data_IF_132569660171
#
_entry.id   IF_132569660171
#
_cell.length_a   1.000
_cell.length_b   1.000
_cell.length_c   1.000
_cell.angle_alpha   90.00
_cell.angle_beta   90.00
_cell.angle_gamma   90.00
#
_symmetry.space_group_name_H-M   'P 1'
#
loop_
_entity.id
_entity.type
_entity.pdbx_description
1 polymer ?
#
# COMPACT_ATOMS: atom_id res chain seq x y z
N UNK A 1 -68.31 -31.40 20.65
CA UNK A 1 -68.50 -29.60 19.37
C UNK A 1 -67.48 -29.21 19.54
N UNK A 2 -66.08 -28.96 19.38
CA UNK A 2 -65.21 -28.05 18.57
C UNK A 2 -64.31 -28.64 18.41
N UNK A 3 -63.69 -28.07 17.15
CA UNK A 3 -62.73 -28.43 16.22
C UNK A 3 -61.67 -27.17 15.95
N UNK A 4 -60.15 -27.68 16.05
CA UNK A 4 -59.11 -26.96 15.34
C UNK A 4 -58.58 -25.52 15.75
N UNK A 5 -57.75 -25.57 15.98
CA UNK A 5 -56.30 -25.53 14.67
C UNK A 5 -55.06 -25.09 15.65
N UNK A 6 -54.40 -26.19 15.09
CA UNK A 6 -52.83 -25.79 15.15
C UNK A 6 -52.45 -25.68 13.84
N UNK A 7 -51.43 -24.62 13.94
CA UNK A 7 -51.20 -23.84 12.27
C UNK A 7 -49.83 -24.28 12.58
N UNK A 8 -49.76 -25.19 11.59
CA UNK A 8 -47.64 -25.60 11.44
C UNK A 8 -47.49 -24.50 10.29
N UNK A 9 -46.39 -23.63 10.90
CA UNK A 9 -45.29 -22.52 10.14
C UNK A 9 -44.52 -23.31 9.29
N UNK A 10 -44.70 -23.52 7.79
CA UNK A 10 -43.59 -23.74 6.66
C UNK A 10 -42.48 -22.84 6.80
N UNK A 11 -41.03 -23.10 7.35
CA UNK A 11 -39.96 -22.16 6.89
C UNK A 11 -39.41 -22.53 5.64
N UNK A 12 -39.69 -21.94 4.69
CA UNK A 12 -38.97 -22.61 2.88
C UNK A 12 -38.10 -21.39 3.46
N UNK A 13 -36.96 -22.33 3.45
CA UNK A 13 -35.27 -21.87 3.50
C UNK A 13 -34.92 -21.72 1.85
N UNK A 14 -34.97 -20.39 1.69
CA UNK A 14 -34.67 -19.60 0.06
C UNK A 14 -32.75 -20.00 0.40
N UNK A 15 -32.39 -20.53 -0.32
CA UNK A 15 -30.95 -20.49 -0.56
C UNK A 15 -30.63 -19.62 -1.03
N UNK A 16 -30.33 -18.31 -0.32
CA UNK A 16 -29.53 -17.09 -1.07
C UNK A 16 -27.90 -17.76 -0.78
N UNK A 17 -27.64 -17.96 -2.40
CA UNK A 17 -26.45 -18.16 -2.69
C UNK A 17 -25.62 -16.60 -2.63
N UNK A 18 -25.45 -15.63 -1.41
CA UNK A 18 -24.49 -15.16 -1.19
C UNK A 18 -23.03 -15.49 -1.52
N UNK A 19 -23.03 -15.00 -2.60
CA UNK A 19 -21.40 -14.69 -2.91
C UNK A 19 -20.47 -14.35 -2.00
N UNK A 20 -19.95 -14.84 -0.64
CA UNK A 20 -18.96 -13.97 0.21
C UNK A 20 -17.89 -13.38 -0.67
N UNK A 21 -18.17 -12.19 -0.91
CA UNK A 21 -17.07 -11.47 -0.87
C UNK A 21 -16.37 -12.03 0.59
N UNK A 22 -14.56 -12.14 -0.27
CA UNK A 22 -13.93 -12.40 1.12
C UNK A 22 -13.87 -11.45 2.19
N UNK A 23 -13.76 -12.04 3.14
CA UNK A 23 -13.60 -11.40 4.92
C UNK A 23 -12.60 -10.00 4.21
N UNK A 24 -13.22 -8.89 4.72
CA UNK A 24 -11.94 -7.18 4.84
C UNK A 24 -10.86 -7.71 5.63
N UNK A 25 -10.11 -8.31 5.14
CA UNK A 25 -8.71 -8.52 5.71
C UNK A 25 -7.69 -8.39 5.21
N UNK A 26 -6.48 -8.45 6.10
CA UNK A 26 -5.01 -8.38 5.22
C UNK A 26 -4.53 -10.08 5.02
N UNK A 27 -5.39 -10.97 4.98
CA UNK A 27 -4.78 -12.48 4.64
C UNK A 27 -5.63 -12.50 3.27
N UNK A 28 -4.64 -13.03 2.27
CA UNK A 28 -4.96 -13.58 0.90
C UNK A 28 -3.89 -14.76 0.12
N UNK A 29 -4.81 -14.66 -1.28
CA UNK A 29 -3.78 -15.47 -1.73
C UNK A 29 -2.90 -15.02 -3.26
N UNK A 30 -3.28 -13.55 -3.40
CA UNK A 30 -2.79 -12.67 -3.66
C UNK A 30 -2.02 -11.26 -4.03
N UNK A 31 -0.85 -10.76 -4.11
CA UNK A 31 -1.03 -9.48 -3.71
C UNK A 31 0.10 -8.96 -4.84
N UNK A 32 -0.29 -7.40 -4.99
CA UNK A 32 0.83 -6.67 -5.94
C UNK A 32 1.40 -5.68 -5.31
N UNK A 33 2.45 -5.40 -5.23
CA UNK A 33 3.08 -4.46 -4.65
C UNK A 33 4.01 -3.59 -5.26
N UNK A 34 4.15 -2.47 -4.80
CA UNK A 34 5.25 -1.41 -5.08
C UNK A 34 6.21 -1.04 -3.90
N UNK A 35 7.61 -0.72 -4.36
CA UNK A 35 8.38 0.19 -3.12
C UNK A 35 8.43 1.44 -3.96
N UNK A 36 8.11 2.27 -2.90
CA UNK A 36 8.19 3.99 -2.98
C UNK A 36 9.70 4.51 -2.67
N UNK A 37 10.34 5.45 -3.40
CA UNK A 37 11.36 6.35 -2.99
C UNK A 37 11.86 6.70 -1.75
N UNK A 38 12.76 5.66 -1.18
CA UNK A 38 13.35 5.82 -0.04
C UNK A 38 14.70 6.30 -0.70
N UNK A 39 15.36 7.32 -0.27
CA UNK A 39 16.81 7.52 -0.76
C UNK A 39 17.73 8.40 0.06
N UNK A 40 18.95 8.41 0.33
CA UNK A 40 19.85 8.96 1.04
C UNK A 40 21.13 8.88 -0.26
N UNK A 41 21.42 10.76 -0.65
CA UNK A 41 23.04 11.16 -0.88
C UNK A 41 23.37 10.25 -0.66
N UNK A 42 24.43 10.10 -1.75
CA UNK A 42 24.63 8.66 -2.11
C UNK A 42 25.45 7.85 -0.93
N UNK A 43 24.53 6.98 -0.49
CA UNK A 43 24.94 5.56 0.23
C UNK A 43 25.82 4.91 -0.71
N UNK A 44 26.79 4.74 -0.35
CA UNK A 44 27.97 3.52 -1.01
C UNK A 44 27.75 1.91 -0.56
N UNK A 45 26.85 1.87 -0.04
CA UNK A 45 26.46 0.51 0.75
C UNK A 45 24.61 0.36 0.23
N UNK A 46 23.82 -0.10 -0.79
CA UNK A 46 22.74 0.11 -1.11
C UNK A 46 21.80 -0.89 -0.10
N UNK A 47 21.12 -1.06 0.73
CA UNK A 47 20.12 -1.79 1.48
C UNK A 47 19.06 -1.89 0.87
N UNK A 48 18.70 -3.78 0.86
CA UNK A 48 17.83 -4.27 -0.09
C UNK A 48 16.49 -3.91 0.27
N UNK A 49 15.35 -4.13 -0.52
CA UNK A 49 14.07 -4.02 0.15
C UNK A 49 13.74 -5.54 0.71
N UNK A 50 13.04 -5.59 1.68
CA UNK A 50 12.54 -7.01 2.46
C UNK A 50 10.84 -7.22 2.26
N UNK A 51 10.70 -8.32 1.79
CA UNK A 51 9.22 -8.94 1.92
C UNK A 51 9.23 -9.90 2.84
N UNK A 52 8.23 -10.15 3.87
CA UNK A 52 7.84 -11.11 5.02
C UNK A 52 6.44 -11.66 4.68
N UNK A 53 7.09 -12.67 4.81
CA UNK A 53 5.29 -13.60 4.53
C UNK A 53 5.22 -14.57 5.64
N UNK A 54 3.84 -14.34 6.53
CA UNK A 54 3.88 -15.68 7.39
C UNK A 54 2.13 -16.26 6.79
N UNK A 55 2.05 -17.11 7.62
CA UNK A 55 0.68 -17.92 7.22
C UNK A 55 0.08 -18.49 8.70
N UNK A 56 -1.54 -18.72 9.13
CA UNK A 56 -1.67 -19.45 9.99
C UNK A 56 -2.42 -20.58 9.76
N UNK A 57 -1.99 -21.24 8.17
CA UNK A 57 -2.82 -22.27 7.66
C UNK A 57 -1.92 -23.49 8.23
N UNK A 58 -2.83 -24.32 8.78
CA UNK A 58 -2.17 -25.85 9.58
C UNK A 58 -1.94 -26.34 8.26
N UNK A 59 -1.45 -26.23 7.09
CA UNK A 59 -1.28 -27.07 5.92
C UNK A 59 0.09 -26.43 5.35
N UNK A 60 0.88 -26.48 4.83
CA UNK A 60 1.88 -26.23 4.17
C UNK A 60 1.47 -25.51 2.75
N UNK A 61 1.97 -24.41 2.96
CA UNK A 61 1.62 -23.21 1.81
C UNK A 61 2.76 -22.90 0.71
N UNK A 62 2.02 -23.05 -0.34
CA UNK A 62 3.40 -22.91 -1.50
C UNK A 62 3.24 -21.16 -1.88
N UNK A 63 4.57 -20.33 -1.43
CA UNK A 63 4.17 -18.80 -2.38
C UNK A 63 5.61 -18.62 -3.24
N UNK A 64 5.12 -18.22 -4.18
CA UNK A 64 5.87 -17.72 -5.17
C UNK A 64 6.00 -16.28 -5.39
N UNK A 65 6.96 -15.17 -5.44
CA UNK A 65 7.16 -13.86 -5.43
C UNK A 65 8.09 -13.87 -6.87
N UNK A 66 7.70 -12.59 -7.88
CA UNK A 66 7.99 -12.08 -8.76
C UNK A 66 7.66 -10.96 -9.11
N UNK A 67 8.40 -10.55 -10.12
CA UNK A 67 8.62 -9.26 -10.89
C UNK A 67 8.33 -9.71 -12.46
N UNK A 68 6.77 -9.48 -12.53
CA UNK A 68 6.23 -9.74 -13.92
C UNK A 68 6.69 -8.90 -15.17
N UNK A 69 7.23 -7.38 -14.75
CA UNK A 69 7.24 -6.85 -15.78
C UNK A 69 8.98 -6.26 -15.85
N UNK A 70 9.69 -6.70 -14.67
CA UNK A 70 10.85 -6.08 -14.47
C UNK A 70 11.81 -7.47 -14.25
N UNK A 71 12.81 -7.29 -15.49
CA UNK A 71 14.05 -8.22 -15.27
C UNK A 71 15.12 -8.01 -15.19
N UNK A 72 15.92 -6.46 -14.73
CA UNK A 72 17.16 -6.10 -14.44
C UNK A 72 17.21 -5.19 -12.66
N UNK A 73 17.18 -6.17 -11.86
CA UNK A 73 17.18 -8.03 -11.77
C UNK A 73 15.73 -8.28 -11.75
N UNK A 74 15.80 -9.52 -12.10
CA UNK A 74 14.46 -10.32 -12.10
C UNK A 74 14.30 -11.08 -10.41
N UNK A 75 13.48 -10.30 -10.03
CA UNK A 75 12.36 -11.72 -8.69
C UNK A 75 11.62 -12.79 -9.71
N UNK A 76 12.02 -13.69 -9.01
CA UNK A 76 11.74 -14.93 -9.15
C UNK A 76 12.01 -16.17 -8.02
N UNK A 77 11.25 -16.19 -7.35
CA UNK A 77 11.53 -17.02 -6.19
C UNK A 77 10.24 -17.42 -5.27
N UNK A 78 10.45 -19.18 -4.87
CA UNK A 78 9.52 -19.56 -4.39
C UNK A 78 9.94 -20.45 -3.10
N UNK A 79 9.22 -20.71 -2.33
CA UNK A 79 9.18 -21.29 -0.90
C UNK A 79 7.69 -22.26 -0.49
N UNK A 80 8.28 -23.07 0.84
CA UNK A 80 7.06 -23.37 1.56
C UNK A 80 7.12 -22.90 2.90
N UNK A 81 5.93 -22.23 3.27
CA UNK A 81 5.95 -22.24 4.90
C UNK A 81 5.02 -22.30 5.56
N UNK A 82 4.67 -22.85 7.01
CA UNK A 82 3.97 -23.10 7.93
C UNK A 82 3.55 -22.47 9.10
N UNK A 83 2.62 -22.69 9.30
CA UNK A 83 1.85 -21.64 10.52
C UNK A 83 3.40 -21.72 11.51
N UNK A 84 3.39 -20.21 11.95
CA UNK A 84 4.27 -19.89 13.09
C UNK A 84 5.48 -19.30 12.43
N UNK A 85 5.90 -19.89 11.18
CA UNK A 85 7.03 -19.54 10.42
C UNK A 85 6.64 -18.21 10.10
N UNK A 86 7.80 -17.26 9.51
CA UNK A 86 8.04 -16.04 8.99
C UNK A 86 9.34 -16.31 8.02
N UNK A 87 8.71 -16.07 6.46
CA UNK A 87 10.01 -16.11 5.64
C UNK A 87 10.45 -14.60 4.89
N UNK A 88 11.48 -14.25 5.26
CA UNK A 88 12.28 -12.95 4.80
C UNK A 88 12.78 -13.42 3.64
N UNK A 89 11.91 -12.65 2.38
CA UNK A 89 12.82 -12.48 1.11
C UNK A 89 13.15 -11.17 0.52
N UNK A 90 14.42 -11.19 0.16
CA UNK A 90 15.51 -9.52 -0.32
C UNK A 90 15.23 -9.32 -1.66
N UNK A 91 14.76 -8.30 -2.04
CA UNK A 91 15.16 -7.78 -3.53
C UNK A 91 16.25 -6.75 -3.64
N UNK A 92 17.12 -6.76 -4.79
CA UNK A 92 17.63 -5.46 -5.12
C UNK A 92 16.83 -4.08 -5.39
N UNK A 93 17.47 -2.99 -4.32
CA UNK A 93 17.02 -1.86 -4.54
C UNK A 93 16.69 -1.14 -5.59
N UNK A 94 16.79 -1.96 -6.82
CA UNK A 94 16.43 -1.47 -8.44
C UNK A 94 15.03 -1.44 -8.49
N UNK A 95 14.19 -2.47 -7.66
CA UNK A 95 12.69 -2.02 -7.99
C UNK A 95 12.19 -1.11 -7.05
N UNK A 96 12.78 -0.50 -6.09
CA UNK A 96 12.45 0.68 -6.02
C UNK A 96 12.15 2.01 -6.80
N UNK A 97 10.69 2.33 -7.01
CA UNK A 97 10.89 4.01 -7.41
C UNK A 97 11.86 5.35 -7.24
N UNK A 98 12.05 6.03 -8.71
CA UNK A 98 13.12 7.23 -8.26
C UNK A 98 12.73 7.88 -8.94
N UNK A 99 12.09 9.22 -8.16
CA UNK A 99 11.20 10.56 -8.64
C UNK A 99 9.82 10.53 -9.08
N UNK A 100 8.94 11.04 -9.67
CA UNK A 100 8.05 10.68 -10.43
C UNK A 100 8.26 10.42 -11.76
N UNK A 101 7.83 8.75 -11.91
CA UNK A 101 8.11 8.15 -13.08
C UNK A 101 6.82 7.08 -13.15
N UNK A 102 6.26 6.55 -14.61
CA UNK A 102 6.04 5.62 -14.92
C UNK A 102 7.20 4.36 -14.45
N UNK A 103 6.80 3.07 -14.44
CA UNK A 103 7.88 2.14 -14.47
C UNK A 103 7.32 0.83 -14.71
N UNK A 104 7.81 -0.76 -14.41
CA UNK A 104 7.18 -1.65 -13.97
C UNK A 104 7.58 -2.50 -13.00
N UNK A 105 8.01 -2.00 -12.02
CA UNK A 105 8.59 -2.58 -10.76
C UNK A 105 7.69 -2.77 -10.10
N UNK A 106 6.10 -3.57 -10.30
CA UNK A 106 5.49 -4.42 -9.87
C UNK A 106 5.94 -5.58 -9.30
N UNK A 107 5.47 -6.09 -7.70
CA UNK A 107 6.03 -7.22 -7.42
C UNK A 107 4.60 -8.04 -7.57
N UNK A 108 4.64 -9.21 -8.05
CA UNK A 108 3.62 -9.89 -7.20
C UNK A 108 4.05 -11.08 -6.44
N UNK A 109 2.60 -12.03 -5.69
CA UNK A 109 2.86 -12.47 -4.95
C UNK A 109 1.66 -13.14 -4.78
N UNK A 110 2.36 -14.56 -4.92
CA UNK A 110 0.77 -15.29 -4.92
C UNK A 110 1.23 -17.17 -4.17
N UNK A 111 0.31 -17.15 -3.48
CA UNK A 111 -0.01 -18.22 -2.43
C UNK A 111 -1.03 -19.46 -3.13
N UNK A 112 -0.69 -20.35 -2.60
CA UNK A 112 -1.28 -21.81 -2.90
C UNK A 112 -2.95 -21.58 -1.62
N UNK A 113 -2.29 -20.53 -0.62
CA UNK A 113 -3.71 -20.43 0.67
C UNK A 113 -3.17 -19.11 1.10
N UNK A 114 -4.19 -18.65 2.19
CA UNK A 114 -4.15 -17.59 2.55
C UNK A 114 -2.56 -16.70 3.69
N UNK A 115 -2.09 -16.22 3.30
CA UNK A 115 -1.07 -15.35 3.97
C UNK A 115 -1.28 -14.17 4.21
N UNK A 116 -0.48 -13.72 5.25
CA UNK A 116 0.22 -12.21 5.41
C UNK A 116 1.45 -11.54 5.00
N UNK A 117 0.96 -10.91 4.56
CA UNK A 117 2.72 -10.06 3.55
C UNK A 117 2.85 -8.76 4.23
N UNK A 118 4.08 -8.30 4.93
CA UNK A 118 4.87 -7.13 5.22
C UNK A 118 6.35 -6.89 4.18
N UNK A 119 5.59 -5.62 3.48
CA UNK A 119 7.23 -4.89 2.91
C UNK A 119 8.07 -3.79 3.73
N UNK A 120 9.16 -4.21 3.60
CA UNK A 120 9.74 -2.90 5.06
C UNK A 120 11.16 -2.49 3.45
N UNK A 121 10.68 -0.82 3.75
CA UNK A 121 11.81 -0.09 2.45
C UNK A 121 13.09 0.76 2.84
N UNK A 122 13.90 0.15 3.04
CA UNK A 122 15.05 0.86 3.98
C UNK A 122 16.21 0.93 3.23
N UNK A 123 17.18 2.23 3.61
CA UNK A 123 18.03 2.64 3.63
C UNK A 123 19.23 2.73 4.41
N UNK A 124 20.41 3.40 4.32
CA UNK A 124 21.24 3.30 5.68
C UNK A 124 20.95 5.04 6.42
N UNK A 125 20.33 4.49 7.45
CA UNK A 125 19.47 5.30 8.51
C UNK A 125 18.06 6.13 7.91
N UNK A 126 17.60 5.54 6.83
CA UNK A 126 15.95 5.48 6.57
C UNK A 126 14.87 4.19 6.71
N UNK A 127 14.03 4.33 7.15
CA UNK A 127 13.32 2.48 6.90
C UNK A 127 11.93 2.99 7.81
N UNK A 128 10.93 2.61 6.62
CA UNK A 128 9.48 2.40 7.00
C UNK A 128 9.02 1.12 6.45
N UNK A 129 8.11 0.67 7.30
CA UNK A 129 7.06 -0.47 6.67
C UNK A 129 5.87 -0.43 6.32
N UNK A 130 5.00 -1.50 5.57
CA UNK A 130 4.19 -1.79 5.05
C UNK A 130 2.78 -2.94 5.44
N UNK A 131 1.67 -2.71 6.03
CA UNK A 131 1.22 -4.14 5.86
C UNK A 131 0.57 -4.17 4.45
N UNK A 132 0.82 -5.45 3.95
CA UNK A 132 0.44 -5.64 2.29
C UNK A 132 -1.50 -5.98 2.48
N UNK A 133 -1.83 -5.32 1.57
CA UNK A 133 -3.40 -5.91 1.39
C UNK A 133 -2.98 -6.61 0.15
N UNK A 134 -4.03 -8.29 0.21
CA UNK A 134 -4.04 -9.16 -1.16
C UNK A 134 -5.61 -7.90 -1.88
N UNK A 135 -5.04 -8.42 -3.30
CA UNK A 135 -5.96 -7.85 -4.45
C UNK A 135 -7.52 -8.31 -4.26
N UNK A 136 -8.28 -8.80 -3.67
CA UNK A 136 -9.39 -8.96 -3.11
C UNK A 136 -10.02 -8.04 -2.76
N UNK A 137 -9.15 -7.21 -1.99
CA UNK A 137 -9.31 -5.95 -0.51
C UNK A 137 -9.32 -5.11 -1.44
N UNK A 138 -8.95 -4.99 -2.40
CA UNK A 138 -8.34 -3.28 -3.62
C UNK A 138 -9.77 -3.06 -3.85
N UNK A 139 -10.00 -1.86 -4.17
CA UNK A 139 -10.88 -0.92 -4.51
C UNK A 139 -10.10 0.34 -5.64
N UNK A 140 -10.98 1.65 -6.20
CA UNK A 140 -10.84 2.31 -7.06
C UNK A 140 -11.06 3.74 -6.77
N UNK A 141 -11.52 3.71 -5.21
CA UNK A 141 -11.61 5.39 -4.45
C UNK A 141 -10.58 5.13 -3.72
N UNK A 142 -9.60 6.32 -3.61
CA UNK A 142 -8.49 6.17 -2.04
C UNK A 142 -8.24 7.44 -2.10
N UNK A 143 -7.95 7.91 -0.95
CA UNK A 143 -7.34 9.20 -0.16
C UNK A 143 -6.00 8.83 -0.08
N UNK A 144 -4.59 9.86 -0.28
CA UNK A 144 -3.69 10.10 0.00
C UNK A 144 -3.33 10.21 1.69
N UNK A 145 -2.33 9.86 2.09
CA UNK A 145 -2.24 10.27 3.33
C UNK A 145 -0.50 10.90 3.50
N UNK A 146 0.02 12.05 3.92
CA UNK A 146 1.09 11.94 4.04
C UNK A 146 1.09 13.22 4.96
N UNK A 147 3.04 13.57 5.39
CA UNK A 147 3.18 14.41 6.31
C UNK A 147 3.36 15.88 6.11
N UNK A 148 3.36 16.25 6.38
CA UNK A 148 3.73 18.12 6.44
C UNK A 148 4.20 18.82 7.93
N UNK A 149 5.06 19.41 7.99
CA UNK A 149 6.32 20.36 6.67
C UNK A 149 7.03 18.90 6.02
N UNK A 150 7.35 18.27 4.65
CA UNK A 150 8.41 17.53 4.36
C UNK A 150 9.58 18.02 4.30
N UNK A 151 10.18 16.86 5.04
CA UNK A 151 11.75 17.46 4.93
C UNK A 151 12.38 17.15 3.61
N UNK A 152 11.70 16.09 2.66
CA UNK A 152 11.93 16.05 1.59
C UNK A 152 11.03 16.04 0.46
N UNK A 153 10.40 14.92 -0.10
CA UNK A 153 8.90 14.90 -0.63
C UNK A 153 8.22 14.03 0.02
N UNK A 154 6.71 14.86 -0.01
CA UNK A 154 5.58 13.69 0.08
C UNK A 154 5.30 12.98 -1.73
N UNK A 155 5.04 11.70 -1.42
CA UNK A 155 5.13 10.65 -2.01
C UNK A 155 3.30 9.71 -2.14
N UNK A 156 3.24 9.14 -3.49
CA UNK A 156 2.01 8.74 -3.75
C UNK A 156 2.47 7.66 -4.73
N UNK A 157 2.67 6.27 -4.42
CA UNK A 157 2.74 5.22 -5.17
C UNK A 157 1.78 4.34 -5.70
N UNK A 158 1.56 3.79 -6.54
CA UNK A 158 0.28 2.68 -7.64
C UNK A 158 1.39 1.87 -8.17
N UNK A 159 0.49 1.02 -8.09
CA UNK A 159 0.82 -0.18 -8.82
C UNK A 159 -0.56 -1.52 -9.46
N UNK A 160 -0.96 -1.22 -10.71
CA UNK A 160 -1.88 -1.66 -11.66
C UNK A 160 -2.30 -3.05 -11.26
N UNK A 161 -3.38 -3.99 -11.23
CA UNK A 161 -3.62 -5.07 -10.89
C UNK A 161 -4.19 -5.76 -12.34
N UNK A 162 -4.20 -4.84 -13.13
CA UNK A 162 -5.12 -5.57 -14.30
C UNK A 162 -4.93 -4.22 -15.38
N UNK A 163 -4.55 -5.00 -16.55
CA UNK A 163 -4.11 -3.79 -18.14
C UNK A 163 -5.33 -2.75 -18.10
N UNK A 164 -5.14 -1.88 -18.94
CA UNK A 164 -5.69 -0.60 -19.06
C UNK A 164 -6.44 -0.12 -18.19
N UNK A 165 -5.85 -0.19 -16.70
CA UNK A 165 -6.12 1.07 -15.65
C UNK A 165 -6.00 2.47 -15.41
N UNK A 166 -6.92 3.04 -15.91
CA UNK A 166 -6.71 4.53 -16.15
C UNK A 166 -6.73 4.75 -14.63
N UNK A 167 -5.52 5.59 -13.81
CA UNK A 167 -5.85 6.41 -12.50
C UNK A 167 -6.02 7.78 -12.55
N UNK A 168 -6.68 8.42 -12.20
CA UNK A 168 -7.10 10.01 -11.98
C UNK A 168 -6.58 10.58 -10.68
N UNK A 169 -5.71 11.44 -10.07
CA UNK A 169 -5.46 11.81 -9.05
C UNK A 169 -5.76 13.48 -9.28
N UNK A 170 -6.77 13.27 -8.31
CA UNK A 170 -7.52 15.02 -7.90
C UNK A 170 -6.73 15.38 -7.12
N UNK A 171 -5.77 16.23 -7.19
CA UNK A 171 -4.29 16.70 -6.76
C UNK A 171 -5.14 17.53 -5.48
N UNK A 172 -4.84 17.98 -4.15
CA UNK A 172 -4.98 18.50 -3.16
C UNK A 172 -4.24 19.04 -2.35
N UNK A 173 -3.79 20.61 -2.51
CA UNK A 173 -2.83 21.24 -2.14
C UNK A 173 -3.09 22.49 -1.04
N UNK A 174 -2.30 22.52 0.15
CA UNK A 174 -2.17 23.62 0.45
C UNK A 174 -1.84 24.84 0.74
N UNK A 175 -0.63 24.88 -0.47
CA UNK A 175 -0.18 25.93 -0.62
C UNK A 175 0.14 25.82 -2.00
N UNK A 176 2.10 26.26 -2.25
CA UNK A 176 2.02 26.22 -3.41
C UNK A 176 2.66 24.79 -4.51
N UNK A 177 2.27 24.06 -3.62
CA UNK A 177 2.94 22.50 -4.24
C UNK A 177 2.98 22.42 -5.27
N UNK A 178 3.04 21.47 -6.42
CA UNK A 178 2.86 20.77 -7.54
C UNK A 178 4.01 19.43 -7.51
N UNK A 179 2.93 18.52 -8.59
CA UNK A 179 3.68 17.71 -9.22
C UNK A 179 3.88 17.78 -10.71
N UNK A 180 5.22 17.71 -11.22
CA UNK A 180 5.66 17.73 -12.79
C UNK A 180 6.47 16.16 -13.65
N UNK A 181 5.22 15.99 -14.21
CA UNK A 181 5.00 14.53 -15.50
C UNK A 181 4.87 14.69 -16.23
N UNK A 182 5.80 14.20 -16.92
CA UNK A 182 5.87 14.03 -18.62
C UNK A 182 5.55 15.72 -19.28
N UNK A 183 6.50 16.45 -18.48
CA UNK A 183 6.90 17.82 -18.81
C UNK A 183 5.46 18.81 -18.42
N UNK A 184 4.76 18.41 -17.98
CA UNK A 184 3.44 19.48 -17.48
C UNK A 184 3.92 19.20 -15.76
N UNK A 185 3.44 20.40 -15.58
CA UNK A 185 3.29 20.83 -14.04
C UNK A 185 1.75 20.97 -13.71
N UNK A 186 1.17 20.15 -12.69
CA UNK A 186 0.08 19.96 -11.75
C UNK A 186 -0.08 20.71 -10.89
N UNK A 187 -0.84 21.16 -10.48
CA UNK A 187 -1.28 22.27 -9.18
C UNK A 187 -1.94 22.21 -8.26
N UNK A 188 -2.46 22.86 -7.59
CA UNK A 188 -4.17 22.18 -6.48
C UNK A 188 -5.31 22.18 -6.93
N UNK A 189 -6.22 21.12 -7.34
CA UNK A 189 -7.25 21.19 -8.19
C UNK A 189 -6.85 20.72 -9.58
N UNK A 190 -6.10 20.68 -10.11
CA UNK A 190 -5.75 20.39 -11.85
C UNK A 190 -6.04 18.16 -11.02
N UNK A 191 -6.28 17.59 -11.92
CA UNK A 191 -6.19 16.24 -12.64
C UNK A 191 -5.22 15.71 -13.24
N UNK A 192 -4.44 15.02 -12.66
CA UNK A 192 -3.33 13.89 -13.14
C UNK A 192 -3.77 12.93 -13.38
N UNK A 193 -3.88 12.70 -14.96
CA UNK A 193 -3.98 11.23 -15.58
C UNK A 193 -3.34 10.23 -15.83
N UNK A 194 -2.80 9.01 -15.35
CA UNK A 194 -1.86 7.73 -15.83
C UNK A 194 -2.56 6.61 -16.40
N UNK A 195 -1.83 5.99 -17.57
CA UNK A 195 -2.70 4.74 -17.85
C UNK A 195 -1.09 3.86 -17.74
N UNK A 196 -1.71 2.65 -17.02
CA UNK A 196 -0.96 1.34 -16.55
C UNK A 196 -1.57 -0.12 -17.25
N UNK A 197 -0.92 -0.55 -17.30
CA UNK A 197 -1.21 -1.76 -17.54
C UNK A 197 -1.21 -2.86 -16.11
N UNK A 198 -1.09 -4.13 -16.11
CA UNK A 198 -0.92 -5.01 -15.22
C UNK A 198 0.24 -5.10 -14.95
N UNK A 199 0.59 -4.74 -13.50
CA UNK A 199 1.92 -5.11 -12.74
C UNK A 199 2.97 -3.87 -13.12
N UNK A 200 2.50 -2.62 -14.09
CA UNK A 200 3.50 -1.40 -14.30
C UNK A 200 2.99 -0.59 -13.01
N UNK A 201 3.85 0.33 -12.80
CA UNK A 201 3.86 0.95 -11.05
C UNK A 201 3.98 2.50 -11.85
N UNK A 202 3.58 3.52 -10.98
CA UNK A 202 3.45 4.62 -11.06
C UNK A 202 3.94 5.45 -9.49
N UNK A 203 4.66 6.29 -9.97
CA UNK A 203 5.30 7.07 -8.94
C UNK A 203 5.17 8.60 -9.20
N UNK A 204 4.77 9.49 -7.62
CA UNK A 204 4.55 11.11 -7.98
C UNK A 204 5.00 11.40 -6.96
N UNK A 205 5.79 12.78 -6.72
CA UNK A 205 6.06 13.52 -5.77
C UNK A 205 5.91 14.96 -5.84
N UNK A 206 5.07 15.47 -4.62
CA UNK A 206 5.15 16.96 -4.75
C UNK A 206 6.61 17.65 -4.20
N UNK A 207 6.81 18.73 -5.18
CA UNK A 207 7.93 19.43 -5.00
C UNK A 207 8.22 19.71 -3.42
N UNK A 208 7.34 20.61 -3.00
CA UNK A 208 7.59 20.99 -1.14
C UNK A 208 6.32 20.74 -0.34
N UNK A 209 5.11 20.49 -0.71
CA UNK A 209 3.82 20.75 0.22
C UNK A 209 3.23 19.12 0.16
N UNK A 210 2.11 19.03 0.76
CA UNK A 210 1.16 18.32 1.70
C UNK A 210 0.60 17.10 0.54
N UNK A 211 0.55 16.25 -0.01
CA UNK A 211 -0.06 15.23 -1.07
C UNK A 211 -1.41 15.09 0.07
N UNK A 212 -1.54 15.13 1.43
CA UNK A 212 -2.91 14.63 1.96
C UNK A 212 -4.21 14.98 1.41
N UNK A 213 -4.80 13.94 1.51
CA UNK A 213 -6.50 14.48 0.52
C UNK A 213 -6.34 14.36 -0.83
N UNK A 214 -5.49 14.28 -1.76
CA UNK A 214 -5.58 14.03 -2.75
C UNK A 214 -6.22 13.01 -3.42
N UNK A 215 -7.53 12.94 -3.90
CA UNK A 215 -8.41 11.72 -4.09
C UNK A 215 -7.82 10.97 -5.29
N UNK A 216 -7.64 9.25 -5.27
CA UNK A 216 -6.98 8.64 -6.58
C UNK A 216 -8.30 7.77 -6.90
N UNK A 217 -8.52 8.26 -8.12
CA UNK A 217 -9.85 7.33 -8.51
C UNK A 217 -9.07 6.45 -9.90
N UNK A 218 -10.02 5.04 -9.74
CA UNK A 218 -9.51 4.18 -11.47
C UNK A 218 -11.05 3.56 -11.26
N UNK A 219 -10.56 2.87 -12.95
CA UNK A 219 -11.54 2.14 -13.67
C UNK A 219 -11.33 0.61 -13.25
N UNK A 220 -9.92 0.39 -12.52
CA UNK A 220 -10.17 -0.74 -12.06
C UNK A 220 -9.43 -0.47 -10.47
N UNK A 221 -9.39 -1.93 -9.96
CA UNK A 221 -8.58 -2.31 -8.47
C UNK A 221 -7.19 -1.77 -8.74
N UNK A 222 -6.79 -1.46 -7.66
CA UNK A 222 -5.39 -1.00 -7.71
C UNK A 222 -4.74 -1.02 -6.01
N UNK A 223 -3.60 -1.23 -6.04
CA UNK A 223 -2.70 -1.16 -5.10
C UNK A 223 -2.15 0.48 -4.99
N UNK A 224 -2.68 1.06 -3.82
CA UNK A 224 -2.33 2.44 -3.74
C UNK A 224 -1.19 2.50 -2.00
N UNK A 225 -0.34 3.58 -2.59
CA UNK A 225 0.55 3.21 -1.61
C UNK A 225 1.03 5.42 -1.08
N UNK A 226 0.96 5.78 0.17
CA UNK A 226 1.40 7.37 0.11
C UNK A 226 2.40 7.36 1.33
N UNK A 227 2.87 8.39 1.74
CA UNK A 227 3.75 8.70 2.34
C UNK A 227 4.52 10.01 1.91
N UNK A 228 5.89 9.53 2.33
CA UNK A 228 7.01 10.83 2.38
C UNK A 228 8.78 9.98 2.02
N UNK A 229 8.97 10.40 0.94
CA UNK A 229 10.86 10.10 0.93
C UNK A 229 11.10 10.14 1.82
N UNK A 230 11.31 10.82 2.74
CA UNK A 230 12.20 11.31 4.28
C UNK A 230 11.83 12.21 4.76
N UNK A 231 10.91 12.12 6.33
CA UNK A 231 10.73 13.39 6.88
C UNK A 231 11.17 13.11 8.26
N UNK A 232 10.95 14.30 9.29
CA UNK A 232 11.43 14.44 10.15
C UNK A 232 9.48 14.46 10.93
N UNK A 233 9.13 13.73 11.62
CA UNK A 233 7.85 12.99 12.62
C UNK A 233 8.49 13.55 14.02
N UNK A 234 8.36 15.32 14.13
CA UNK A 234 9.16 15.66 15.69
C UNK A 234 8.55 17.31 15.52
N UNK A 235 8.33 18.04 16.61
CA UNK A 235 8.14 18.92 16.91
C UNK A 235 9.14 19.97 16.41
N UNK A 236 8.53 21.37 15.88
CA UNK A 236 9.48 22.33 15.40
C UNK A 236 10.80 23.29 16.44
N UNK A 237 10.06 23.03 17.57
CA UNK A 237 10.36 23.49 19.01
C UNK A 237 11.80 22.74 19.77
N UNK A 238 12.33 21.80 19.51
CA UNK A 238 12.93 21.09 20.08
C UNK A 238 14.19 20.58 19.41
N UNK A 239 15.31 21.73 19.83
CA UNK A 239 16.53 21.99 19.09
C UNK A 239 17.50 20.52 19.51
N UNK A 240 17.14 20.01 20.34
CA UNK A 240 17.74 18.72 20.58
C UNK A 240 17.24 17.09 20.55
N UNK A 241 16.06 17.64 19.99
CA UNK A 241 16.30 15.75 18.99
C UNK A 241 16.86 15.95 17.98
N UNK A 242 17.51 15.12 18.08
CA UNK A 242 18.74 14.56 16.79
C UNK A 242 18.03 15.00 15.19
N UNK A 243 18.41 15.10 14.36
CA UNK A 243 17.89 15.47 12.83
C UNK A 243 17.61 14.21 12.18
N UNK A 244 17.37 13.04 12.77
CA UNK A 244 16.63 11.75 12.46
C UNK A 244 15.61 12.51 11.41
N UNK A 245 15.22 11.16 10.62
CA UNK A 245 14.16 11.67 9.22
C UNK A 245 13.96 9.91 8.71
N UNK A 246 13.41 9.81 8.59
CA UNK A 246 12.92 8.25 8.27
C UNK A 246 11.75 8.48 6.85
N UNK A 247 12.18 7.09 6.07
CA UNK A 247 11.00 7.62 4.96
C UNK A 247 9.76 7.32 5.77
N UNK A 248 8.19 7.60 4.76
CA UNK A 248 6.87 7.29 5.95
C UNK A 248 6.45 6.19 4.60
N UNK A 249 5.73 4.97 5.05
CA UNK A 249 4.89 4.57 3.78
C UNK A 249 4.10 4.01 4.46
N UNK A 250 2.57 4.06 3.93
CA UNK A 250 1.59 2.86 4.09
C UNK A 250 0.83 2.66 2.83
N UNK A 251 0.26 1.63 2.81
CA UNK A 251 -0.57 0.60 1.44
C UNK A 251 -1.84 1.20 2.32
N UNK A 252 -2.46 1.88 1.43
CA UNK A 252 -4.11 2.47 1.66
C UNK A 252 -4.58 1.61 1.62
N UNK A 253 -6.32 1.25 2.48
CA UNK A 253 -6.86 0.55 1.99
C UNK A 253 -8.05 1.62 1.19
N UNK A 254 -8.81 1.24 0.37
CA UNK A 254 -9.92 1.78 -0.17
C UNK A 254 -11.19 2.60 0.59
N UNK A 255 -11.91 3.45 0.21
CA UNK A 255 -12.44 4.15 0.85
C UNK A 255 -13.46 3.46 0.84
N UNK A 256 -14.24 2.17 0.54
CA UNK A 256 -15.30 1.76 0.88
C UNK A 256 -15.24 0.45 1.93
N UNK A 257 -13.90 0.63 2.07
CA UNK A 257 -13.86 -0.19 3.79
C UNK A 257 -13.48 0.09 4.57
N UNK A 258 -13.37 1.56 4.74
CA UNK A 258 -12.97 2.44 6.09
C UNK A 258 -14.21 2.11 6.85
N UNK A 259 -13.97 1.83 8.01
CA UNK A 259 -14.66 1.88 9.51
C UNK A 259 -14.91 3.29 9.83
N UNK A 260 -16.37 3.75 10.58
CA UNK A 260 -16.35 4.89 11.38
C UNK A 260 -15.88 4.78 12.48
N UNK A 261 -15.47 4.03 13.22
CA UNK A 261 -15.16 3.54 14.55
C UNK A 261 -13.93 3.14 14.22
N UNK A 262 -12.71 3.80 14.88
CA UNK A 262 -11.64 3.20 15.80
C UNK A 262 -11.47 2.98 17.53
N UNK A 263 -10.56 1.75 17.56
CA UNK A 263 -9.65 2.00 18.79
C UNK A 263 -8.58 2.32 18.78
N UNK A 264 -8.20 3.13 19.64
CA UNK A 264 -6.98 3.48 20.06
C UNK A 264 -6.34 3.08 21.27
N UNK A 265 -5.05 3.17 20.62
CA UNK A 265 -4.23 2.82 22.39
C UNK A 265 -3.23 3.93 22.31
N UNK A 266 -2.83 4.80 23.36
CA UNK A 266 -1.71 5.90 22.99
C UNK A 266 -0.60 5.27 23.55
N UNK A 267 0.56 5.07 23.26
CA UNK A 267 1.82 4.67 23.17
C UNK A 267 2.28 5.20 24.63
N UNK A 268 2.10 4.53 25.57
CA UNK A 268 2.26 4.57 27.05
C UNK A 268 4.25 6.10 26.88
N UNK A 269 4.25 7.49 27.38
CA UNK A 269 4.92 7.81 27.21
C UNK A 269 5.98 8.27 25.77
N UNK A 270 5.15 8.09 24.95
CA UNK A 270 5.61 8.73 23.37
C UNK A 270 4.41 10.22 23.46
N UNK A 271 5.73 11.16 23.36
CA UNK A 271 4.70 12.37 22.94
C UNK A 271 4.14 12.92 21.70
N UNK A 272 4.74 12.23 20.79
CA UNK A 272 4.59 12.21 19.44
C UNK A 272 4.43 11.09 18.24
N UNK A 273 3.76 10.58 17.24
CA UNK A 273 3.41 9.84 16.04
C UNK A 273 2.63 8.34 16.86
N UNK A 274 1.93 8.02 15.95
CA UNK A 274 1.11 6.57 15.94
C UNK A 274 0.62 6.70 17.42
N UNK A 275 -0.25 8.13 17.21
CA UNK A 275 -0.77 8.90 18.54
C UNK A 275 -0.35 9.96 18.63
#
# INVERSE_FOLDING_TARGET
MKMDYLKYFLLILHSINMVSSGDVDNLGTEFVLMFMENSIKPSTTPLEIEVFVTTYESNIVYVHISSPKWNNPKVDHSFNITAGEVELVKFSRDLRMVGTEKSSKGILIQASAEVAVYGFNKEKQSTDGFLGLPTDVLGTDYFAVTYYPPTMQTEIGIAAVYNNTKVYFKLKYSLTGHVTYDNDVYFGGDTLTVNLDEYETFQMHSTTDDLTGTRILSNNPISVFSGNKKTKVAPNDISTIRNSKDHLVSQLPPVDVWGSTFVTVPTPGRLFGDM
#
